data_IF_844096983333
#
_entry.id   IF_844096983333
#
_cell.length_a   1.000
_cell.length_b   1.000
_cell.length_c   1.000
_cell.angle_alpha   90.00
_cell.angle_beta   90.00
_cell.angle_gamma   90.00
#
_symmetry.space_group_name_H-M   'P 1'
#
loop_
_entity.id
_entity.type
_entity.pdbx_description
1 polymer ?
#
# COMPACT_ATOMS: atom_id res chain seq x y z
N UNK A 1 23.44 -3.45 4.38
CA UNK A 1 21.85 -3.20 3.70
C UNK A 1 21.89 -2.66 2.81
N UNK A 2 20.92 -3.37 2.23
CA UNK A 2 20.66 -2.74 0.57
C UNK A 2 19.63 -1.35 0.75
N UNK A 3 19.70 -0.64 -0.06
CA UNK A 3 19.05 0.68 -0.58
C UNK A 3 17.43 0.02 -0.76
N UNK A 4 16.62 0.38 -0.42
CA UNK A 4 15.11 0.14 -1.05
C UNK A 4 14.42 1.35 -1.23
N UNK A 5 13.37 1.45 -2.20
CA UNK A 5 12.90 2.62 -2.71
C UNK A 5 11.38 2.02 -3.29
N UNK A 6 10.72 3.06 -2.64
CA UNK A 6 8.88 2.79 -3.06
C UNK A 6 8.84 4.21 -3.35
N UNK A 7 8.53 4.47 -4.99
CA UNK A 7 7.77 5.57 -5.15
C UNK A 7 6.53 5.26 -5.78
N UNK A 8 5.54 6.42 -5.18
CA UNK A 8 4.20 6.50 -5.75
C UNK A 8 3.58 7.45 -6.67
N UNK A 9 3.18 8.00 -7.33
CA UNK A 9 3.21 8.97 -8.27
C UNK A 9 1.70 8.59 -8.79
N UNK A 10 0.63 10.17 -8.88
CA UNK A 10 -0.62 9.93 -9.42
C UNK A 10 -0.03 10.92 -10.29
N UNK A 11 -0.77 10.82 -11.40
CA UNK A 11 -1.24 11.79 -12.84
C UNK A 11 -2.28 11.62 -13.08
N UNK A 12 -2.71 12.47 -13.81
CA UNK A 12 -4.01 12.34 -14.01
C UNK A 12 -4.96 11.45 -14.12
N UNK A 13 -5.25 11.17 -12.96
CA UNK A 13 -5.80 9.77 -12.30
C UNK A 13 -5.08 8.71 -12.16
N UNK A 14 -3.84 8.19 -13.08
CA UNK A 14 -3.18 7.12 -12.79
C UNK A 14 -2.48 7.27 -11.75
N UNK A 15 -1.91 5.95 -11.08
CA UNK A 15 -1.55 5.82 -10.18
C UNK A 15 -0.11 4.70 -10.09
N UNK A 16 0.79 5.36 -10.23
CA UNK A 16 1.95 4.32 -10.80
C UNK A 16 2.65 4.31 -9.45
N UNK A 17 3.14 2.63 -9.54
CA UNK A 17 4.26 2.79 -8.47
C UNK A 17 5.93 1.80 -8.68
N UNK A 18 6.07 2.45 -8.21
CA UNK A 18 7.77 2.00 -8.83
C UNK A 18 8.38 1.47 -7.75
N UNK A 19 8.68 0.32 -7.68
CA UNK A 19 9.88 -0.39 -5.96
C UNK A 19 11.14 -0.61 -6.70
N UNK A 20 12.06 -0.41 -6.22
CA UNK A 20 13.63 -0.89 -6.26
C UNK A 20 14.12 -1.69 -5.30
N UNK A 21 14.12 -3.11 -4.84
CA UNK A 21 14.62 -3.56 -4.02
C UNK A 21 13.97 -4.05 -3.28
N UNK A 22 12.60 -3.71 -3.49
CA UNK A 22 11.37 -3.72 -2.31
C UNK A 22 11.13 -5.31 -2.00
N UNK A 23 10.93 -6.05 -1.04
CA UNK A 23 10.58 -7.50 -0.73
C UNK A 23 9.11 -7.29 0.10
N UNK A 24 8.52 -8.24 0.87
CA UNK A 24 7.09 -8.13 1.13
C UNK A 24 7.44 -7.67 1.93
N UNK A 25 8.21 -7.94 2.79
CA UNK A 25 7.96 -7.31 4.60
C UNK A 25 8.25 -5.91 4.19
N UNK A 26 9.83 -5.62 3.24
CA UNK A 26 9.48 -3.80 3.45
C UNK A 26 8.17 -3.10 2.93
N UNK A 27 8.00 -3.84 2.14
CA UNK A 27 6.46 -3.10 1.56
C UNK A 27 5.36 -3.40 2.67
N UNK A 28 5.51 -3.78 3.33
CA UNK A 28 4.61 -3.78 4.64
C UNK A 28 5.11 -2.77 5.66
N UNK A 29 5.85 -2.97 5.91
CA UNK A 29 6.79 -1.23 6.30
C UNK A 29 6.29 -0.44 6.06
N UNK A 30 6.72 -0.29 4.96
CA UNK A 30 6.09 0.80 4.09
C UNK A 30 4.72 1.14 4.02
N UNK A 31 3.81 0.23 4.11
CA UNK A 31 2.54 0.43 4.22
C UNK A 31 1.54 1.37 5.92
N UNK A 32 2.87 0.39 7.03
CA UNK A 32 2.74 0.96 8.34
C UNK A 32 2.95 2.43 8.81
N UNK A 33 4.28 2.51 8.21
CA UNK A 33 4.67 4.10 7.93
C UNK A 33 3.66 4.98 7.19
N UNK A 34 3.19 4.96 5.99
CA UNK A 34 2.47 5.61 5.46
C UNK A 34 0.95 5.92 6.38
N UNK A 35 0.75 4.78 7.00
CA UNK A 35 -0.66 5.10 8.41
C UNK A 35 -0.49 6.45 8.98
N UNK A 36 1.25 6.21 9.66
CA UNK A 36 1.36 7.22 10.12
C UNK A 36 1.19 8.39 10.19
N UNK A 37 2.34 8.57 8.92
CA UNK A 37 1.51 9.64 8.06
C UNK A 37 0.34 9.98 8.11
N UNK A 38 -0.88 9.16 7.79
CA UNK A 38 -2.13 9.91 7.20
C UNK A 38 -2.37 10.08 8.57
N UNK A 39 -1.88 9.71 10.06
CA UNK A 39 -2.73 9.68 11.28
C UNK A 39 -2.16 11.21 11.93
N UNK A 40 -0.88 11.14 11.93
CA UNK A 40 -0.17 12.62 11.86
C UNK A 40 -0.94 13.92 11.00
N UNK A 41 -0.82 13.33 9.95
CA UNK A 41 -1.93 14.30 8.95
C UNK A 41 -3.29 14.82 9.42
N UNK A 42 -3.78 13.75 10.11
CA UNK A 42 -5.36 13.95 10.41
C UNK A 42 -5.20 14.57 11.88
N UNK A 43 -4.49 14.26 12.73
CA UNK A 43 -4.66 15.06 13.91
C UNK A 43 -3.81 16.46 14.15
N UNK A 44 -3.37 17.23 12.61
CA UNK A 44 -2.71 18.43 12.77
C UNK A 44 -4.06 18.95 11.90
N UNK A 45 -5.56 18.51 12.12
CA UNK A 45 -6.86 18.79 11.12
C UNK A 45 -7.71 18.93 12.44
N UNK A 46 -7.34 18.58 13.31
CA UNK A 46 -8.44 18.58 14.32
C UNK A 46 -9.28 16.52 14.22
N UNK A 47 -8.61 15.99 14.06
CA UNK A 47 -9.45 14.44 14.22
C UNK A 47 -8.83 13.78 14.73
N UNK A 48 -9.68 13.24 15.91
CA UNK A 48 -9.37 12.33 16.88
C UNK A 48 -8.84 10.88 17.12
N UNK A 49 -8.12 10.22 17.48
CA UNK A 49 -7.76 8.53 17.30
C UNK A 49 -9.02 7.88 17.11
N UNK A 50 -9.70 7.81 17.41
CA UNK A 50 -11.27 7.58 17.12
C UNK A 50 -11.03 7.30 15.47
N UNK A 51 -11.13 8.25 15.28
CA UNK A 51 -11.64 8.47 13.84
C UNK A 51 -10.76 8.21 13.32
N UNK A 52 -9.53 7.99 13.25
CA UNK A 52 -8.75 7.80 12.74
C UNK A 52 -8.45 6.07 12.42
N UNK A 53 -8.56 5.73 13.60
CA UNK A 53 -8.63 4.31 13.44
C UNK A 53 -9.88 4.01 12.60
N UNK A 54 -11.09 4.07 12.85
CA UNK A 54 -12.42 3.62 11.86
C UNK A 54 -12.41 4.08 10.33
N UNK A 55 -11.47 5.18 10.27
CA UNK A 55 -11.43 5.11 9.03
C UNK A 55 -10.24 4.50 8.34
N UNK A 56 -9.17 4.43 8.91
CA UNK A 56 -7.95 3.41 8.21
C UNK A 56 -8.30 2.04 8.61
N UNK A 57 -9.58 1.12 9.11
CA UNK A 57 -9.89 0.19 9.33
C UNK A 57 -10.78 0.41 7.91
N UNK A 58 -11.49 0.77 7.63
CA UNK A 58 -12.36 1.14 6.36
C UNK A 58 -11.41 0.82 5.43
N UNK A 59 -10.75 1.38 5.48
CA UNK A 59 -9.49 1.49 4.04
C UNK A 59 -8.81 0.20 4.16
N UNK A 60 -8.77 -0.25 4.89
CA UNK A 60 -7.79 -1.64 5.32
C UNK A 60 -9.07 -3.01 4.64
N UNK A 61 -9.83 -2.81 5.57
CA UNK A 61 -11.44 -3.60 4.79
C UNK A 61 -11.37 -3.29 3.37
N UNK A 62 -11.92 -2.33 2.68
CA UNK A 62 -11.68 -2.28 1.14
C UNK A 62 -10.88 -2.73 0.09
N UNK A 63 -9.40 -3.19 0.91
CA UNK A 63 -7.93 -3.28 0.32
C UNK A 63 -8.19 -4.59 0.38
N UNK A 64 -8.50 -5.05 1.34
CA UNK A 64 -9.01 -6.58 1.04
C UNK A 64 -9.47 -7.41 0.38
N UNK A 65 -10.80 -6.34 0.38
CA UNK A 65 -11.77 -7.11 -0.89
C UNK A 65 -11.51 -7.19 -2.11
N UNK A 66 -11.13 -5.77 -2.19
CA UNK A 66 -10.35 -5.70 -3.85
C UNK A 66 -9.17 -6.84 -4.02
N UNK A 67 -8.26 -7.25 -3.26
CA UNK A 67 -7.84 -7.93 -3.19
C UNK A 67 -8.14 -9.61 -3.66
N UNK A 68 -9.67 -9.93 -2.89
CA UNK A 68 -9.88 -11.07 -2.77
C UNK A 68 -10.46 -11.10 -4.44
N UNK A 69 -10.98 -10.53 -4.70
CA UNK A 69 -11.74 -10.14 -5.72
C UNK A 69 -10.48 -10.28 -7.11
N UNK A 70 -9.56 -9.37 -6.81
CA UNK A 70 -8.54 -9.91 -8.03
C UNK A 70 -8.10 -11.77 -8.09
N UNK A 71 -7.71 -11.74 -6.75
CA UNK A 71 -7.33 -13.70 -7.01
C UNK A 71 -8.78 -14.49 -7.67
N UNK A 72 -9.76 -14.10 -7.29
CA UNK A 72 -11.20 -14.76 -7.83
C UNK A 72 -11.14 -14.30 -9.41
N UNK A 73 -10.47 -13.38 -9.87
CA UNK A 73 -10.83 -12.97 -11.32
C UNK A 73 -9.76 -13.55 -12.00
N UNK A 74 -8.36 -14.09 -11.06
CA UNK A 74 -7.10 -14.37 -11.85
C UNK A 74 -6.34 -13.72 -12.28
N UNK A 75 -6.37 -12.45 -11.81
CA UNK A 75 -5.69 -11.34 -12.17
C UNK A 75 -4.49 -11.32 -11.36
N UNK A 76 -4.24 -12.13 -10.38
CA UNK A 76 -3.26 -12.82 -9.33
C UNK A 76 -3.29 -14.26 -9.06
N UNK A 77 -2.27 -14.56 -9.12
CA UNK A 77 -2.32 -16.11 -8.73
C UNK A 77 -1.18 -16.30 -7.18
N UNK A 78 -1.50 -16.80 -6.17
CA UNK A 78 -0.33 -17.78 -5.28
C UNK A 78 0.97 -18.14 -6.58
N UNK A 79 1.54 -17.51 -5.26
CA UNK A 79 2.93 -18.48 -6.04
C UNK A 79 3.82 -18.49 -4.65
N UNK A 80 4.58 -19.81 -4.73
CA UNK A 80 5.42 -20.22 -3.38
C UNK A 80 6.97 -19.25 -3.62
N UNK A 81 6.79 -18.64 -4.87
CA UNK A 81 8.04 -17.64 -4.75
C UNK A 81 7.29 -16.12 -4.16
N UNK A 82 8.64 -15.22 -3.44
CA UNK A 82 8.55 -14.19 -3.43
C UNK A 82 8.33 -12.87 -4.85
N UNK A 83 6.86 -12.57 -4.60
CA UNK A 83 6.69 -11.86 -5.85
C UNK A 83 7.47 -10.13 -5.76
N UNK A 84 8.12 -10.00 -6.45
CA UNK A 84 8.62 -9.21 -6.85
C UNK A 84 8.10 -8.15 -8.05
N UNK A 85 7.68 -7.18 -7.62
CA UNK A 85 6.45 -5.66 -8.89
C UNK A 85 7.98 -4.73 -8.91
N UNK A 86 8.46 -5.20 -9.40
CA UNK A 86 9.69 -4.52 -10.46
C UNK A 86 9.00 -3.52 -11.43
N UNK A 87 8.32 -3.33 -12.08
CA UNK A 87 8.55 -3.23 -12.67
C UNK A 87 7.62 -2.50 -13.65
N UNK A 88 7.48 -1.63 -13.96
CA UNK A 88 7.19 -0.94 -14.24
C UNK A 88 6.91 0.09 -14.72
N UNK A 89 7.51 -0.01 -15.06
CA UNK A 89 6.81 0.49 -15.91
C UNK A 89 6.89 1.15 -15.65
N UNK A 90 6.93 1.56 -16.37
CA UNK A 90 6.64 2.83 -16.08
C UNK A 90 6.92 2.92 -17.08
#
# INVERSE_FOLDING_TARGET
MKDCRLTITVKNDDIRCKMENVSVVELAAFSGYLQILVGQAAIARGMDMEDIKNNLLDIYLESMNSLEEQLKEGRITYNNEEVEYGEEDD
#
